data_IF_166551787671
#
_entry.id   IF_166551787671
#
_cell.length_a   1.000
_cell.length_b   1.000
_cell.length_c   1.000
_cell.angle_alpha   90.00
_cell.angle_beta   90.00
_cell.angle_gamma   90.00
#
_symmetry.space_group_name_H-M   'P 1'
#
loop_
_entity.id
_entity.type
_entity.pdbx_description
1 polymer ?
#
# COMPACT_ATOMS: atom_id res chain seq x y z
N UNK A 1 20.07 -21.43 0.60
CA UNK A 1 20.91 -20.40 0.23
C UNK A 1 20.00 -18.97 0.06
N UNK A 2 19.26 -19.14 -0.79
CA UNK A 2 17.84 -17.88 -0.97
C UNK A 2 17.40 -17.28 0.29
N UNK A 3 17.34 -17.69 0.95
CA UNK A 3 16.27 -17.13 2.02
C UNK A 3 17.28 -16.11 2.65
N UNK A 4 18.16 -16.80 3.31
CA UNK A 4 19.69 -16.08 3.66
C UNK A 4 20.31 -14.84 3.04
N UNK A 5 20.15 -14.88 1.40
CA UNK A 5 20.36 -13.60 0.54
C UNK A 5 19.73 -12.67 0.68
N UNK A 6 17.93 -13.26 0.52
CA UNK A 6 17.19 -12.27 0.95
C UNK A 6 17.02 -11.36 2.65
N UNK A 7 17.45 -11.84 3.21
CA UNK A 7 17.68 -11.56 4.39
C UNK A 7 18.72 -10.63 4.52
N UNK A 8 19.48 -10.88 4.21
CA UNK A 8 21.20 -9.95 4.20
C UNK A 8 20.90 -8.83 3.14
N UNK A 9 20.44 -8.72 2.18
CA UNK A 9 20.06 -8.00 1.39
C UNK A 9 18.73 -6.91 1.69
N UNK A 10 18.07 -7.91 2.65
CA UNK A 10 16.90 -6.71 3.02
C UNK A 10 17.38 -5.71 4.50
N UNK A 11 18.14 -6.45 5.13
CA UNK A 11 19.04 -6.22 6.23
C UNK A 11 19.72 -4.89 5.91
N UNK A 12 20.75 -5.17 4.91
CA UNK A 12 21.34 -3.96 4.74
C UNK A 12 20.65 -2.61 3.95
N UNK A 13 19.64 -2.97 2.84
CA UNK A 13 18.90 -1.72 2.58
C UNK A 13 18.31 -1.25 3.64
N UNK A 14 17.64 -1.92 4.78
CA UNK A 14 17.27 -1.11 5.90
C UNK A 14 18.60 -0.84 6.55
N UNK A 15 19.85 -0.47 7.18
CA UNK A 15 20.58 -0.26 7.65
C UNK A 15 21.33 1.06 6.81
N UNK A 16 21.37 0.99 5.55
CA UNK A 16 21.50 2.26 4.28
C UNK A 16 20.60 2.99 4.78
N UNK A 17 19.41 2.67 4.86
CA UNK A 17 18.28 3.40 4.73
C UNK A 17 18.19 3.95 5.98
N UNK A 18 18.17 4.15 7.20
CA UNK A 18 17.99 4.62 8.50
C UNK A 18 18.17 6.30 8.36
N UNK A 19 17.03 6.90 8.35
CA UNK A 19 16.45 8.11 8.52
C UNK A 19 17.23 8.59 9.55
N UNK A 20 18.06 9.79 9.21
CA UNK A 20 19.11 10.49 9.79
C UNK A 20 18.31 11.79 10.58
N UNK A 21 18.38 13.05 11.03
CA UNK A 21 17.64 14.18 11.33
C UNK A 21 17.70 14.86 10.00
N UNK A 22 18.32 14.75 9.46
CA UNK A 22 18.77 15.99 7.79
C UNK A 22 17.79 15.06 6.69
N UNK A 23 17.72 13.82 6.73
CA UNK A 23 16.43 12.95 6.21
C UNK A 23 15.27 13.56 6.09
N UNK A 24 15.03 13.60 7.99
CA UNK A 24 13.87 14.03 8.62
C UNK A 24 13.72 15.42 8.28
N UNK A 25 14.04 16.77 8.23
CA UNK A 25 14.29 17.96 7.51
C UNK A 25 14.29 17.89 6.19
N UNK A 26 14.86 17.53 4.94
CA UNK A 26 14.47 17.15 3.69
C UNK A 26 13.31 16.64 3.39
N UNK A 27 12.50 15.41 4.21
CA UNK A 27 11.25 14.96 4.21
C UNK A 27 10.38 16.02 4.46
N UNK A 28 9.63 16.89 5.61
CA UNK A 28 9.40 17.76 6.06
C UNK A 28 9.44 18.83 5.08
N UNK A 29 10.37 19.57 4.55
CA UNK A 29 10.63 20.09 3.44
C UNK A 29 9.84 19.95 2.34
N UNK A 30 10.06 18.90 1.81
CA UNK A 30 9.17 18.14 0.60
C UNK A 30 7.63 18.24 0.95
N UNK A 31 7.19 18.13 1.83
CA UNK A 31 6.26 18.20 2.36
C UNK A 31 5.24 19.38 2.90
N UNK A 32 5.91 20.36 2.36
CA UNK A 32 5.22 21.73 3.23
C UNK A 32 5.76 22.24 4.52
N UNK A 33 6.63 21.56 5.04
CA UNK A 33 7.51 22.58 6.36
C UNK A 33 8.65 22.59 6.01
N UNK A 34 9.20 24.13 5.42
CA UNK A 34 10.57 24.31 4.85
C UNK A 34 11.37 24.41 5.51
N UNK A 35 10.90 25.17 7.25
CA UNK A 35 11.50 25.93 8.01
C UNK A 35 11.39 24.96 9.52
N UNK A 36 11.59 23.21 9.26
CA UNK A 36 11.08 22.47 10.31
C UNK A 36 12.70 22.53 11.23
N UNK A 37 12.42 23.02 12.94
CA UNK A 37 13.04 22.71 13.78
C UNK A 37 13.64 21.58 13.74
N UNK A 38 14.45 21.64 14.93
CA UNK A 38 15.42 20.43 15.18
C UNK A 38 14.62 19.44 15.78
N UNK A 39 14.24 19.74 16.57
CA UNK A 39 12.64 18.64 17.61
C UNK A 39 11.56 17.83 16.55
N UNK A 40 10.97 18.87 15.33
CA UNK A 40 10.60 18.52 14.30
C UNK A 40 11.28 17.31 13.58
N UNK A 41 12.64 17.79 13.02
CA UNK A 41 13.09 17.11 12.45
C UNK A 41 13.49 15.91 13.41
N UNK A 42 13.90 15.82 14.35
CA UNK A 42 14.02 14.08 14.97
C UNK A 42 12.57 13.63 15.39
N UNK A 43 11.37 14.36 15.51
CA UNK A 43 10.35 13.64 15.82
C UNK A 43 10.20 12.76 13.94
N UNK A 44 10.05 13.61 13.23
CA UNK A 44 10.08 12.91 11.84
C UNK A 44 11.03 11.58 11.65
N UNK A 45 12.29 12.14 12.12
CA UNK A 45 13.25 11.23 11.69
C UNK A 45 13.02 9.80 12.69
N UNK A 46 12.49 10.05 13.88
CA UNK A 46 12.06 9.03 14.48
C UNK A 46 11.06 8.15 14.24
N UNK A 47 9.42 8.81 13.66
CA UNK A 47 8.59 8.07 13.02
C UNK A 47 8.97 7.05 11.58
N UNK A 48 9.70 7.79 10.91
CA UNK A 48 10.36 7.57 9.79
C UNK A 48 11.18 5.97 9.75
N UNK A 49 11.59 6.08 10.94
CA UNK A 49 12.40 4.83 11.29
C UNK A 49 11.62 3.84 11.92
N UNK A 50 11.12 4.04 12.81
CA UNK A 50 10.06 3.25 13.45
C UNK A 50 9.11 2.39 12.15
N UNK A 51 8.35 3.28 11.05
CA UNK A 51 7.84 2.82 9.81
C UNK A 51 8.67 1.15 9.34
N UNK A 52 10.11 2.10 9.18
CA UNK A 52 11.04 1.61 8.43
C UNK A 52 11.52 0.28 9.27
N UNK A 53 11.33 -0.21 10.59
CA UNK A 53 11.68 -1.18 11.12
C UNK A 53 10.70 -1.72 10.73
N UNK A 54 9.09 -1.25 10.69
CA UNK A 54 7.97 -2.77 10.68
C UNK A 54 8.36 -3.56 9.44
N UNK A 55 8.79 -2.81 8.11
CA UNK A 55 9.11 -3.43 6.73
C UNK A 55 10.16 -4.64 6.89
N UNK A 56 10.78 -4.65 7.79
CA UNK A 56 12.21 -6.14 7.59
C UNK A 56 11.02 -7.40 8.37
N UNK A 57 10.88 -6.79 9.34
CA UNK A 57 9.33 -7.80 10.00
C UNK A 57 8.21 -8.12 8.97
N UNK A 58 7.82 -7.55 8.59
CA UNK A 58 6.70 -7.95 7.67
C UNK A 58 7.32 -8.29 6.22
N UNK A 59 9.17 -8.02 5.80
CA UNK A 59 9.50 -8.28 4.93
C UNK A 59 10.39 -10.23 5.36
N UNK A 60 10.51 -10.47 6.32
CA UNK A 60 10.66 -11.90 6.79
C UNK A 60 9.85 -12.49 6.94
N UNK A 61 8.32 -11.85 7.63
CA UNK A 61 7.27 -12.82 7.81
C UNK A 61 6.74 -13.74 6.55
N UNK A 62 6.19 -12.47 5.85
CA UNK A 62 5.50 -12.69 4.82
C UNK A 62 6.09 -13.85 3.33
N UNK A 63 7.32 -13.54 3.93
CA UNK A 63 7.79 -14.71 2.66
C UNK A 63 8.18 -16.00 3.01
N UNK A 64 8.67 -16.08 4.81
CA UNK A 64 8.57 -17.49 5.20
C UNK A 64 7.12 -18.26 5.53
N UNK A 65 6.12 -17.92 5.50
CA UNK A 65 5.13 -17.94 5.60
C UNK A 65 4.76 -18.54 4.08
N UNK A 66 5.06 -17.93 3.02
CA UNK A 66 4.33 -18.41 1.83
C UNK A 66 6.00 -19.10 0.65
N UNK A 67 6.95 -19.39 1.36
CA UNK A 67 8.04 -20.27 0.96
C UNK A 67 7.90 -21.78 1.91
N UNK A 68 7.25 -21.38 3.19
CA UNK A 68 7.69 -22.63 4.11
C UNK A 68 6.29 -23.28 4.47
N UNK A 69 5.46 -22.93 4.58
CA UNK A 69 3.53 -23.22 4.84
C UNK A 69 3.02 -23.62 3.85
N UNK A 70 3.82 -23.71 2.59
CA UNK A 70 2.94 -24.14 1.10
C UNK A 70 1.70 -24.43 1.02
N UNK A 71 1.11 -22.72 1.24
CA UNK A 71 -0.44 -22.69 1.63
C UNK A 71 -1.19 -22.51 0.76
N UNK A 72 -0.82 -21.68 -0.41
CA UNK A 72 -0.81 -21.59 -1.73
C UNK A 72 0.28 -22.09 -3.41
N UNK A 73 0.50 -22.92 -3.33
CA UNK A 73 1.59 -23.43 -4.33
C UNK A 73 1.25 -22.42 -5.94
N UNK A 74 -0.42 -22.91 -5.70
CA UNK A 74 -1.38 -22.07 -7.40
C UNK A 74 -1.64 -20.67 -6.87
N UNK A 75 -1.30 -19.95 -6.21
CA UNK A 75 -1.43 -18.75 -6.33
C UNK A 75 -0.29 -17.81 -6.46
N UNK A 76 1.24 -18.43 -6.60
CA UNK A 76 2.04 -18.06 -6.80
C UNK A 76 2.52 -17.60 -8.52
N UNK A 77 2.26 -16.31 -9.06
CA UNK A 77 2.33 -16.16 -10.64
C UNK A 77 3.49 -16.36 -10.98
N UNK A 78 3.89 -16.51 -12.54
CA UNK A 78 5.53 -16.99 -12.76
C UNK A 78 6.13 -15.87 -12.59
N UNK A 79 7.71 -16.53 -12.25
CA UNK A 79 8.57 -15.49 -12.39
C UNK A 79 8.69 -14.37 -11.59
N UNK A 80 8.93 -13.47 -11.66
CA UNK A 80 9.05 -12.47 -10.33
C UNK A 80 7.84 -11.54 -9.79
N UNK A 81 7.09 -11.99 -10.24
CA UNK A 81 5.87 -11.45 -9.53
C UNK A 81 5.36 -12.36 -8.02
N UNK A 82 5.99 -13.38 -8.05
CA UNK A 82 5.95 -14.44 -6.69
C UNK A 82 6.66 -13.41 -5.51
N UNK A 83 7.60 -13.04 -6.12
CA UNK A 83 7.93 -11.92 -4.54
C UNK A 83 7.51 -10.73 -4.26
N UNK A 84 6.40 -10.16 -5.59
CA UNK A 84 5.81 -8.89 -5.16
C UNK A 84 4.73 -8.84 -4.37
N UNK A 85 3.80 -9.58 -4.07
CA UNK A 85 2.70 -10.02 -3.57
C UNK A 85 2.91 -10.73 -1.86
N UNK A 86 3.98 -10.74 -1.24
CA UNK A 86 4.70 -10.84 -0.02
C UNK A 86 4.85 -9.15 0.53
N UNK A 87 5.87 -8.79 -0.42
CA UNK A 87 5.98 -7.29 -0.27
C UNK A 87 5.06 -6.54 -0.07
N UNK A 88 4.15 -6.39 -0.78
CA UNK A 88 2.92 -5.10 -0.92
C UNK A 88 1.99 -5.55 0.47
N UNK A 89 1.94 -6.93 0.76
CA UNK A 89 1.17 -7.59 1.59
C UNK A 89 1.67 -6.69 3.01
N UNK A 90 3.13 -7.02 3.35
CA UNK A 90 4.05 -6.75 4.06
C UNK A 90 4.25 -4.75 4.00
N UNK A 91 3.79 -4.55 3.36
CA UNK A 91 4.00 -3.14 3.17
C UNK A 91 2.48 -2.74 3.80
N UNK A 92 1.35 -3.45 3.50
CA UNK A 92 -0.12 -2.77 3.85
C UNK A 92 0.10 -3.21 5.36
N UNK A 93 0.24 -4.20 5.44
CA UNK A 93 0.17 -5.10 7.54
C UNK A 93 0.91 -3.84 8.07
N UNK A 94 2.13 -3.27 7.50
CA UNK A 94 2.96 -2.68 7.68
C UNK A 94 2.98 -1.22 8.15
N UNK A 95 1.64 -0.57 7.18
CA UNK A 95 0.92 0.70 7.17
C UNK A 95 0.10 0.73 8.06
N UNK A 96 -1.06 -0.41 8.32
CA UNK A 96 -2.48 -0.83 8.92
C UNK A 96 -1.84 -0.78 10.70
N UNK A 97 -0.48 -1.51 10.90
CA UNK A 97 -0.22 -1.40 12.23
C UNK A 97 0.39 -0.57 12.65
N UNK A 98 1.07 0.27 11.84
CA UNK A 98 1.29 1.81 12.21
C UNK A 98 0.43 2.94 12.59
N UNK A 99 -0.76 2.60 11.76
CA UNK A 99 -1.66 3.57 12.26
C UNK A 99 -2.65 2.69 13.45
N UNK A 100 -2.44 1.57 14.01
CA UNK A 100 -3.10 0.95 14.71
C UNK A 100 -1.67 1.75 15.96
N UNK A 101 -0.92 1.69 16.01
CA UNK A 101 0.49 2.37 17.03
C UNK A 101 0.08 3.84 17.41
N UNK A 102 -0.73 4.14 18.24
CA UNK A 102 -0.95 5.25 18.90
C UNK A 102 -0.44 5.94 19.26
N UNK A 103 -0.35 7.46 19.66
CA UNK A 103 1.29 8.41 19.73
C UNK A 103 0.88 8.43 21.07
N UNK A 104 1.61 8.51 21.95
CA UNK A 104 1.35 8.94 23.18
C UNK A 104 2.27 10.38 23.55
N UNK A 105 1.71 11.62 23.71
CA UNK A 105 2.09 12.63 23.53
C UNK A 105 1.08 13.50 24.42
N UNK A 106 0.81 14.82 24.45
CA UNK A 106 0.01 15.77 24.85
C UNK A 106 -0.48 16.29 23.66
N UNK A 107 -1.79 16.33 23.63
CA UNK A 107 -3.25 16.92 23.06
C UNK A 107 -3.49 17.94 22.63
N UNK A 108 -3.61 17.61 21.18
CA UNK A 108 -3.63 19.20 21.27
C UNK A 108 -4.90 19.48 20.59
N UNK A 109 -6.17 20.49 20.83
CA UNK A 109 -7.46 20.63 20.60
C UNK A 109 -7.58 21.02 19.23
N UNK A 110 -7.41 20.28 18.03
CA UNK A 110 -7.49 21.19 16.73
C UNK A 110 -9.12 21.74 16.11
N UNK A 111 -9.61 22.59 16.23
CA UNK A 111 -11.51 22.36 15.23
C UNK A 111 -11.58 22.41 14.35
N UNK A 112 -10.73 22.04 13.33
CA UNK A 112 -10.81 22.01 12.34
C UNK A 112 -11.32 20.34 11.16
N UNK A 113 -12.39 20.10 10.80
CA UNK A 113 -13.22 18.71 10.34
C UNK A 113 -12.03 18.65 9.42
N UNK A 114 -11.48 17.16 9.78
CA UNK A 114 -10.77 16.33 8.96
C UNK A 114 -11.62 15.53 8.23
N UNK A 115 -11.18 15.15 6.49
CA UNK A 115 -11.58 14.57 5.90
C UNK A 115 -10.47 13.43 5.18
N UNK A 116 -10.67 12.42 4.45
CA UNK A 116 -9.71 11.80 4.08
C UNK A 116 -9.17 12.31 3.11
N UNK A 117 -9.87 13.09 2.30
CA UNK A 117 -10.12 14.04 1.07
C UNK A 117 -8.22 14.71 1.22
N UNK A 118 -8.19 15.12 2.56
CA UNK A 118 -7.33 16.37 2.90
C UNK A 118 -5.85 15.55 2.74
N UNK A 119 -6.02 14.09 3.70
CA UNK A 119 -4.92 12.80 3.06
C UNK A 119 -4.71 12.45 1.64
N UNK A 120 -5.60 11.62 0.92
CA UNK A 120 -5.09 10.87 -0.31
C UNK A 120 -6.11 11.62 -1.63
N UNK A 121 -5.46 11.71 -2.65
CA UNK A 121 -6.28 12.50 -3.83
C UNK A 121 -7.45 11.49 -4.55
N UNK A 122 -8.29 12.21 -4.83
CA UNK A 122 -9.67 11.23 -5.27
C UNK A 122 -9.02 10.62 -6.10
N UNK A 123 -8.13 10.87 -6.90
CA UNK A 123 -8.09 9.94 -8.42
C UNK A 123 -7.36 8.59 -8.03
N UNK A 124 -6.32 8.52 -6.57
CA UNK A 124 -6.41 7.30 -6.42
C UNK A 124 -6.88 6.28 -5.48
N UNK A 125 -7.89 7.09 -5.21
CA UNK A 125 -9.17 6.29 -4.47
C UNK A 125 -9.67 5.64 -6.08
N UNK A 126 -10.06 6.58 -7.01
CA UNK A 126 -11.26 6.13 -7.96
C UNK A 126 -9.92 4.94 -8.32
N UNK A 127 -8.73 5.00 -8.89
CA UNK A 127 -8.26 3.83 -9.42
C UNK A 127 -8.26 2.92 -8.85
N UNK A 128 -7.68 3.05 -7.14
CA UNK A 128 -7.91 1.57 -6.50
C UNK A 128 -9.52 1.05 -6.36
N UNK A 129 -10.33 1.43 -6.29
CA UNK A 129 -11.53 0.66 -6.45
C UNK A 129 -11.95 0.03 -7.95
N UNK A 130 -11.34 0.88 -9.06
CA UNK A 130 -11.62 0.26 -10.85
C UNK A 130 -10.50 -1.02 -10.56
N UNK A 131 -9.24 -1.10 -9.47
CA UNK A 131 -8.67 -2.45 -10.01
C UNK A 131 -9.20 -3.34 -9.01
N UNK A 132 -9.98 -3.02 -7.87
CA UNK A 132 -10.89 -4.23 -7.30
C UNK A 132 -11.77 -4.34 -7.99
N UNK A 133 -12.45 -3.60 -8.39
CA UNK A 133 -13.90 -4.07 -9.46
C UNK A 133 -13.51 -4.95 -10.60
N UNK A 134 -12.29 -4.88 -11.04
CA UNK A 134 -11.98 -5.40 -12.23
C UNK A 134 -11.32 -6.64 -11.95
N UNK A 135 -10.53 -6.86 -10.20
CA UNK A 135 -10.26 -8.29 -9.82
C UNK A 135 -11.74 -9.08 -9.79
N UNK A 136 -12.54 -8.11 -9.43
CA UNK A 136 -13.72 -8.97 -8.50
C UNK A 136 -14.62 -9.63 -9.69
N UNK A 137 -14.81 -8.67 -10.61
CA UNK A 137 -15.30 -8.99 -12.22
C UNK A 137 -14.90 -10.63 -12.95
N UNK A 138 -13.50 -10.34 -12.60
CA UNK A 138 -12.47 -11.41 -13.53
C UNK A 138 -12.64 -12.40 -12.73
N UNK A 139 -12.54 -12.40 -11.40
CA UNK A 139 -13.00 -13.60 -10.20
C UNK A 139 -14.61 -14.40 -11.37
N UNK A 140 -15.25 -13.34 -10.60
CA UNK A 140 -16.87 -13.96 -10.96
C UNK A 140 -17.03 -14.29 -12.47
N UNK A 141 -16.08 -13.77 -13.38
CA UNK A 141 -16.28 -14.79 -14.90
C UNK A 141 -15.67 -16.13 -14.70
N UNK A 142 -14.46 -16.63 -13.71
CA UNK A 142 -13.85 -17.10 -13.55
C UNK A 142 -14.63 -18.11 -13.13
N UNK A 143 -15.69 -17.92 -11.94
CA UNK A 143 -16.58 -18.70 -11.26
C UNK A 143 -17.99 -19.37 -11.74
N UNK A 144 -18.26 -18.24 -12.84
CA UNK A 144 -19.31 -18.61 -13.63
C UNK A 144 -19.07 -19.97 -14.92
N UNK A 145 -17.20 -19.50 -15.17
CA UNK A 145 -17.29 -20.54 -16.00
C UNK A 145 -16.45 -21.91 -15.26
N UNK A 146 -16.70 -21.94 -14.11
CA UNK A 146 -16.68 -23.40 -13.59
C UNK A 146 -17.83 -23.93 -13.19
N UNK A 147 -18.86 -23.04 -13.52
CA UNK A 147 -19.84 -23.95 -13.09
C UNK A 147 -20.40 -25.30 -14.29
N UNK A 148 -19.59 -24.56 -15.46
CA UNK A 148 -20.14 -25.66 -16.42
C UNK A 148 -18.64 -26.51 -16.96
N UNK A 149 -17.93 -26.30 -16.46
CA UNK A 149 -16.31 -27.50 -16.41
C UNK A 149 -15.92 -28.08 -15.68
N UNK A 150 -16.40 -28.11 -14.33
CA UNK A 150 -16.17 -28.67 -12.90
C UNK A 150 -14.29 -28.71 -13.15
N UNK A 151 -13.54 -27.55 -13.68
CA UNK A 151 -12.27 -26.92 -13.25
C UNK A 151 -12.20 -26.17 -11.64
N UNK A 152 -11.71 -26.86 -10.60
CA UNK A 152 -11.16 -25.96 -9.32
C UNK A 152 -11.18 -24.42 -9.31
N UNK A 153 -12.03 -23.78 -8.93
CA UNK A 153 -11.75 -22.38 -9.11
C UNK A 153 -11.31 -22.00 -7.42
N UNK A 154 -10.28 -21.19 -7.47
CA UNK A 154 -9.55 -20.11 -6.46
C UNK A 154 -10.21 -18.89 -6.49
N UNK A 155 -10.72 -18.32 -7.28
CA UNK A 155 -11.62 -17.19 -7.63
C UNK A 155 -12.24 -16.63 -6.08
N UNK A 156 -12.80 -17.48 -5.40
CA UNK A 156 -13.35 -17.23 -4.14
C UNK A 156 -11.66 -16.78 -3.37
N UNK A 157 -11.34 -16.79 -3.31
CA UNK A 157 -9.41 -16.41 -2.58
C UNK A 157 -9.31 -15.03 -3.37
N UNK A 158 -9.37 -14.72 -4.24
CA UNK A 158 -9.46 -13.22 -4.90
C UNK A 158 -10.32 -12.82 -4.09
N UNK A 159 -11.32 -13.45 -4.63
CA UNK A 159 -13.06 -11.91 -3.79
C UNK A 159 -12.57 -11.67 -2.33
N UNK A 160 -12.34 -12.41 -1.59
CA UNK A 160 -11.45 -12.63 0.07
C UNK A 160 -10.56 -11.88 -0.01
N UNK A 161 -9.68 -12.28 -0.71
CA UNK A 161 -8.52 -11.05 -0.94
C UNK A 161 -8.47 -9.55 -1.05
N UNK A 162 -9.38 -8.94 -1.90
CA UNK A 162 -9.77 -7.98 -2.38
C UNK A 162 -10.44 -7.53 -1.72
N UNK A 163 -11.36 -7.91 -1.09
CA UNK A 163 -12.26 -7.79 0.69
C UNK A 163 -11.30 -7.29 1.42
N UNK A 164 -10.38 -8.38 2.20
CA UNK A 164 -9.40 -7.75 3.38
C UNK A 164 -8.36 -6.65 3.38
N UNK A 165 -8.46 -6.97 1.11
CA UNK A 165 -7.13 -5.82 1.54
C UNK A 165 -7.41 -3.97 1.18
N UNK A 166 -9.06 -4.27 0.77
CA UNK A 166 -9.30 -2.98 0.85
C UNK A 166 -10.20 -2.64 2.46
N UNK A 167 -10.52 -3.66 3.13
CA UNK A 167 -10.58 -2.98 4.45
C UNK A 167 -9.00 -2.58 5.25
N UNK A 168 -8.46 -3.28 5.19
CA UNK A 168 -7.05 -2.32 5.42
C UNK A 168 -6.58 -1.39 4.61
N UNK A 169 -6.90 -1.09 3.50
CA UNK A 169 -6.21 0.17 3.40
C UNK A 169 -7.38 1.05 3.65
N UNK A 170 -8.66 0.91 3.78
CA UNK A 170 -9.38 2.30 4.51
C UNK A 170 -9.57 2.38 5.51
N UNK A 171 -9.25 1.19 6.57
CA UNK A 171 -8.98 0.62 7.71
C UNK A 171 -7.91 2.01 8.19
N UNK A 172 -6.98 1.90 7.52
CA UNK A 172 -5.25 2.63 7.82
C UNK A 172 -5.24 4.52 7.08
N UNK A 173 -6.46 4.63 6.33
CA UNK A 173 -6.91 5.86 5.75
C UNK A 173 -7.78 6.29 7.31
N UNK A 174 -8.64 5.53 7.23
CA UNK A 174 -9.67 6.17 8.57
C UNK A 174 -8.92 6.35 10.13
N UNK A 175 -8.23 5.31 9.88
CA UNK A 175 -6.96 5.42 11.51
C UNK A 175 -6.23 6.72 11.39
N UNK A 176 -5.71 7.37 10.59
CA UNK A 176 -4.77 8.65 9.97
C UNK A 176 -5.53 9.78 10.11
N UNK A 177 -6.91 9.35 9.97
CA UNK A 177 -7.81 10.99 9.90
C UNK A 177 -8.49 10.83 11.38
N UNK A 178 -8.64 10.03 11.82
CA UNK A 178 -9.04 9.72 13.21
C UNK A 178 -8.01 10.42 14.47
N UNK A 179 -7.18 9.81 14.41
CA UNK A 179 -5.73 9.86 14.80
C UNK A 179 -5.90 10.97 15.83
N UNK A 180 -5.71 11.43 17.12
CA UNK A 180 -5.41 12.54 18.18
C UNK A 180 -4.18 13.37 17.21
N UNK A 181 -4.19 14.75 17.44
CA UNK A 181 -3.30 15.94 16.89
C UNK A 181 -2.05 15.31 17.88
N UNK A 182 -0.89 15.01 17.53
CA UNK A 182 0.17 14.96 18.63
C UNK A 182 1.35 15.89 18.29
N UNK A 183 1.70 16.48 19.47
CA UNK A 183 2.88 17.69 19.13
C UNK A 183 2.44 19.00 17.56
N UNK A 184 3.37 19.01 17.01
CA UNK A 184 2.71 20.59 15.96
C UNK A 184 1.78 19.75 14.74
N UNK A 185 0.87 20.60 14.23
CA UNK A 185 -0.10 20.25 13.69
C UNK A 185 0.43 20.19 12.10
N UNK A 186 1.08 20.69 11.44
CA UNK A 186 1.69 20.71 10.30
C UNK A 186 2.72 19.23 9.86
N UNK A 187 3.36 19.02 11.14
CA UNK A 187 4.31 17.90 11.32
C UNK A 187 3.62 17.07 11.01
N UNK A 188 2.43 16.63 12.20
CA UNK A 188 1.63 15.42 12.40
C UNK A 188 0.70 15.34 10.79
N UNK A 189 0.01 16.57 10.28
CA UNK A 189 -0.71 16.39 8.78
C UNK A 189 0.25 15.54 7.41
N UNK A 190 1.75 16.15 7.88
CA UNK A 190 2.44 15.84 6.65
C UNK A 190 2.44 14.43 6.76
N UNK A 191 2.84 13.81 7.89
CA UNK A 191 3.31 12.26 8.18
C UNK A 191 1.93 11.42 8.00
N UNK A 192 0.49 11.98 8.67
CA UNK A 192 -0.35 11.19 8.02
C UNK A 192 -1.23 11.09 6.77
N UNK A 193 -0.68 12.32 6.38
CA UNK A 193 -0.74 12.43 4.36
C UNK A 193 -0.11 11.11 3.91
N UNK A 194 1.16 11.23 3.97
CA UNK A 194 2.17 10.34 3.84
C UNK A 194 1.61 8.73 3.59
N UNK A 195 1.76 8.07 5.34
CA UNK A 195 1.20 7.28 5.84
C UNK A 195 0.02 6.60 4.82
N UNK A 196 -1.47 7.95 4.72
CA UNK A 196 -2.05 7.46 4.01
C UNK A 196 -2.25 6.86 2.31
N UNK A 197 -1.08 7.90 2.08
CA UNK A 197 -0.64 8.25 0.58
C UNK A 197 0.19 6.63 0.42
N UNK A 198 0.97 5.93 1.40
CA UNK A 198 1.59 5.18 1.37
C UNK A 198 0.34 3.34 1.01
N UNK A 199 -0.62 3.29 2.23
CA UNK A 199 -1.28 2.61 2.41
C UNK A 199 -2.09 2.80 1.14
N UNK A 200 -2.81 3.62 0.20
CA UNK A 200 -3.73 3.40 -1.05
C UNK A 200 -2.44 3.16 -2.18
N UNK A 201 -1.45 3.43 -2.31
CA UNK A 201 0.16 2.97 -3.13
C UNK A 201 0.32 1.49 -2.80
N UNK A 202 0.60 1.28 -2.20
CA UNK A 202 0.11 -0.27 -1.92
C UNK A 202 -0.54 -1.45 -1.61
N UNK A 203 -1.70 -0.63 -1.60
CA UNK A 203 -3.34 -1.02 -1.69
C UNK A 203 -3.37 -1.03 -3.43
N UNK A 204 -3.07 0.01 -4.19
CA UNK A 204 -3.39 -0.13 -5.93
C UNK A 204 -2.47 -1.36 -6.67
N UNK A 205 -1.23 -1.73 -5.69
CA UNK A 205 -0.17 -2.69 -6.35
C UNK A 205 -0.91 -3.95 -5.80
N UNK A 206 -1.47 -4.11 -4.95
CA UNK A 206 -1.76 -5.03 -4.30
C UNK A 206 -3.43 -5.74 -5.39
N UNK A 207 -4.21 -4.88 -5.21
CA UNK A 207 -5.36 -4.58 -6.34
C UNK A 207 -4.99 -4.91 -7.88
N UNK A 208 -3.98 -4.43 -8.36
CA UNK A 208 -3.25 -4.98 -10.08
C UNK A 208 -3.15 -5.82 -9.70
N UNK A 209 -2.11 -6.49 -8.61
CA UNK A 209 -1.50 -8.03 -8.89
C UNK A 209 -2.86 -8.98 -8.74
N UNK A 210 -4.10 -8.62 -8.06
CA UNK A 210 -5.04 -9.63 -7.65
C UNK A 210 -6.22 -9.51 -9.06
N UNK A 211 -6.12 -8.10 -9.82
CA UNK A 211 -6.57 -8.50 -11.43
C UNK A 211 -5.35 -9.25 -12.00
N UNK A 212 -4.12 -9.53 -12.25
CA UNK A 212 -3.60 -10.08 -12.76
C UNK A 212 -4.00 -11.92 -12.82
N UNK A 213 -3.93 -12.30 -11.15
CA UNK A 213 -3.97 -13.42 -10.56
C UNK A 213 -5.33 -13.98 -10.93
N UNK A 214 -6.51 -12.96 -11.24
CA UNK A 214 -7.64 -13.37 -11.12
C UNK A 214 -8.36 -13.81 -12.68
N UNK A 215 -6.97 -12.93 -14.05
CA UNK A 215 -7.25 -13.09 -14.79
C UNK A 215 -6.63 -14.26 -15.57
N UNK A 216 -5.39 -14.82 -15.30
CA UNK A 216 -4.83 -15.95 -15.24
C UNK A 216 -5.35 -17.31 -14.81
N UNK A 217 -6.54 -16.90 -14.19
CA UNK A 217 -7.34 -18.15 -13.29
C UNK A 217 -8.65 -18.05 -14.42
N UNK A 218 -9.08 -17.15 -14.54
CA UNK A 218 -10.18 -17.05 -16.13
C UNK A 218 -9.83 -17.15 -17.39
N UNK A 219 -8.46 -17.26 -17.60
CA UNK A 219 -7.87 -17.59 -18.70
C UNK A 219 -7.56 -19.25 -18.75
N UNK A 220 -7.11 -19.77 -17.71
CA UNK A 220 -6.92 -21.11 -17.88
C UNK A 220 -8.26 -22.19 -17.96
N UNK A 221 -9.05 -21.56 -17.39
CA UNK A 221 -10.74 -22.17 -17.77
C UNK A 221 -11.37 -22.45 -18.79
N UNK A 222 -10.23 -21.43 -20.07
CA UNK A 222 -10.48 -22.11 -21.58
C UNK A 222 -11.78 -21.21 -21.59
N UNK A 223 -12.62 -20.14 -20.97
CA UNK A 223 -13.66 -19.39 -21.44
C UNK A 223 -13.60 -18.63 -22.62
N UNK A 224 -12.47 -18.11 -23.42
CA UNK A 224 -12.27 -17.09 -23.62
C UNK A 224 -10.85 -16.73 -24.52
N UNK A 225 -10.37 -18.17 -25.20
CA UNK A 225 -8.68 -18.10 -26.29
C UNK A 225 -8.88 -16.75 -26.72
N UNK A 226 -9.43 -16.60 -27.72
CA UNK A 226 -9.22 -15.43 -28.37
C UNK A 226 -9.36 -13.88 -27.74
N UNK A 227 -10.57 -13.82 -26.67
CA UNK A 227 -10.45 -12.35 -26.30
C UNK A 227 -9.44 -12.38 -25.43
N UNK A 228 -8.69 -13.62 -24.43
CA UNK A 228 -7.52 -13.68 -23.40
C UNK A 228 -6.64 -13.06 -23.60
N UNK A 229 -5.97 -13.58 -25.62
CA UNK A 229 -4.92 -13.09 -25.76
C UNK A 229 -5.20 -11.11 -25.98
N UNK A 230 -6.11 -10.39 -26.52
CA UNK A 230 -6.39 -9.32 -25.76
C UNK A 230 -6.62 -8.39 -24.80
N UNK A 231 -7.08 -9.14 -24.08
CA UNK A 231 -6.82 -8.84 -22.39
C UNK A 231 -5.77 -9.19 -21.44
N UNK A 232 -4.77 -9.86 -22.14
CA UNK A 232 -3.00 -9.58 -21.43
C UNK A 232 -2.37 -8.24 -21.94
N UNK A 233 -3.02 -7.49 -23.00
CA UNK A 233 -2.97 -5.91 -23.15
C UNK A 233 -3.35 -5.47 -22.29
N UNK A 234 -4.30 -5.43 -21.40
CA UNK A 234 -5.26 -5.10 -20.33
C UNK A 234 -4.21 -5.08 -19.19
N UNK A 235 -4.15 -6.25 -18.95
CA UNK A 235 -2.99 -6.58 -17.37
C UNK A 235 -1.84 -5.86 -17.27
N UNK A 236 -0.76 -6.00 -18.37
CA UNK A 236 0.11 -5.52 -18.66
C UNK A 236 0.56 -3.99 -18.12
N UNK A 237 -0.49 -3.08 -18.77
CA UNK A 237 -0.20 -2.03 -18.32
C UNK A 237 -0.94 -1.59 -16.60
N UNK A 238 -1.84 -2.82 -16.08
CA UNK A 238 -2.16 -2.03 -14.80
C UNK A 238 -1.06 -2.19 -13.60
N UNK A 239 0.34 -2.84 -14.31
CA UNK A 239 1.08 -2.91 -13.42
C UNK A 239 1.95 -1.40 -13.14
N UNK A 240 2.57 -0.81 -14.56
CA UNK A 240 2.72 0.22 -14.44
C UNK A 240 2.43 1.11 -14.15
N UNK A 241 0.73 1.02 -14.84
CA UNK A 241 -0.28 1.97 -13.80
C UNK A 241 -0.09 2.40 -12.63
N UNK A 242 -0.34 0.81 -11.81
CA UNK A 242 0.07 0.57 -10.60
C UNK A 242 1.45 1.56 -9.71
N UNK A 243 2.31 1.00 -10.35
CA UNK A 243 3.72 1.77 -9.72
C UNK A 243 3.53 3.04 -10.50
N UNK A 244 3.22 3.85 -11.57
CA UNK A 244 3.45 5.54 -11.72
C UNK A 244 2.29 6.00 -10.58
N UNK A 245 0.74 5.37 -10.28
CA UNK A 245 0.30 5.53 -9.69
C UNK A 245 0.51 6.07 -8.37
N UNK A 246 1.17 4.79 -8.05
CA UNK A 246 2.10 4.60 -6.74
C UNK A 246 2.62 5.97 -6.26
N UNK A 247 4.08 6.04 -7.39
CA UNK A 247 4.84 7.32 -7.34
C UNK A 247 4.19 8.42 -7.34
N UNK A 248 3.50 8.44 -8.14
CA UNK A 248 2.53 9.74 -8.09
C UNK A 248 1.93 10.30 -7.16
N UNK A 249 1.16 9.12 -6.23
CA UNK A 249 0.92 9.39 -4.61
C UNK A 249 1.93 9.58 -4.09
N UNK A 250 2.68 9.22 -4.11
CA UNK A 250 3.69 9.16 -2.98
C UNK A 250 4.69 10.63 -3.32
N UNK A 251 4.65 11.49 -4.40
CA UNK A 251 5.87 11.97 -4.48
C UNK A 251 4.62 13.48 -4.91
N UNK A 252 3.35 13.49 -4.99
CA UNK A 252 2.68 14.54 -4.60
C UNK A 252 2.60 15.33 -3.03
N UNK A 253 3.78 16.06 -3.43
CA UNK A 253 4.35 16.43 -2.39
C UNK A 253 3.45 18.13 -2.43
N UNK A 254 2.56 18.12 -3.23
CA UNK A 254 1.89 19.53 -3.94
C UNK A 254 0.52 19.50 -3.38
N UNK A 255 -0.22 19.12 -2.13
CA UNK A 255 -1.39 19.53 -1.65
C UNK A 255 -1.06 20.71 -0.87
N UNK A 256 0.12 21.59 -0.74
CA UNK A 256 -0.24 23.16 -0.29
C UNK A 256 -1.56 23.60 0.14
N UNK A 257 -2.60 23.22 -0.41
CA UNK A 257 -4.14 23.47 -0.07
C UNK A 257 -4.29 23.42 1.67
N UNK A 258 -3.94 22.14 2.12
CA UNK A 258 -4.14 22.16 3.63
C UNK A 258 -3.11 23.00 4.64
N UNK A 259 -1.92 22.81 3.88
CA UNK A 259 -0.87 23.75 4.68
C UNK A 259 -0.86 25.34 4.47
N UNK A 260 -1.23 25.76 3.15
CA UNK A 260 -2.00 26.90 2.97
C UNK A 260 -3.19 27.67 3.84
N UNK A 261 -3.97 26.47 3.99
CA UNK A 261 -5.23 26.95 4.61
C UNK A 261 -4.71 27.14 6.22
N UNK A 262 -4.14 26.02 6.68
CA UNK A 262 -3.70 26.19 7.95
C UNK A 262 -2.69 27.19 8.41
N UNK A 263 -1.96 28.39 7.34
CA UNK A 263 -0.97 29.05 7.59
C UNK A 263 -1.60 30.66 7.51
N UNK A 264 -3.21 30.22 6.93
CA UNK A 264 -3.84 31.20 6.78
C UNK A 264 -4.74 31.69 7.85
N UNK A 265 -4.65 30.81 8.64
CA UNK A 265 -5.68 30.73 10.27
C UNK A 265 -5.18 31.09 11.31
#
# INVERSE_FOLDING_TARGET
>A
MLLVTYLAAGAVLLFVLLPTAKAGRRFLARWGVPDADEAQSRHAARHLRERRLLYPVTFLLVPTDFLVLDVAPHLAPIGYLRYLLPVVVALVIAEALGALRGVRGPRAAALTRRGWRDLVPKWAVVVLLALAASAVLMSLLGLLAWRTRSVHSESGLVITAVAVGLAAVFGAVRLAVRRPVVADPLVDAALRARGARIAVGAGMALMAYLVFLAFTWAAHADVWGPILVGSQLLVLPAIPVALVGWVLVARLSGSAAYVREVRSA
#
